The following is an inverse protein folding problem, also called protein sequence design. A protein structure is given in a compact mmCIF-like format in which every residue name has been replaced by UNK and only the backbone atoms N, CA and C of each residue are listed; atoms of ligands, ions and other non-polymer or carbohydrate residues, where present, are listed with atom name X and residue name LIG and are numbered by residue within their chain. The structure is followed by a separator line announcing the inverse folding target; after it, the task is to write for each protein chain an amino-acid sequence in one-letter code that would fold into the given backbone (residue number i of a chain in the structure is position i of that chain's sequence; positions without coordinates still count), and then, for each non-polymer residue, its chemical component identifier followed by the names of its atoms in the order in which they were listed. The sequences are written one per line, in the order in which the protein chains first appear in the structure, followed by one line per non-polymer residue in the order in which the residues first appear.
data_IF_680801541457
#
_entry.id   IF_680801541457
#
_cell.length_a   1.000
_cell.length_b   1.000
_cell.length_c   1.000
_cell.angle_alpha   90.00
_cell.angle_beta   90.00
_cell.angle_gamma   90.00
#
_symmetry.space_group_name_H-M   'P 1'
#
loop_
_entity.id
_entity.type
_entity.pdbx_description
1 polymer ?
#
# COMPACT_ATOMS: atom_id res chain seq x y z
N UNK A 1 -14.43 35.03 21.10
CA UNK A 1 -12.83 35.08 21.75
C UNK A 1 -12.02 33.49 21.00
N UNK A 2 -11.39 33.96 20.52
CA UNK A 2 -10.19 33.17 19.90
C UNK A 2 -9.67 32.19 20.54
N UNK A 3 -9.92 30.90 20.31
CA UNK A 3 -9.72 29.54 21.31
C UNK A 3 -7.65 29.81 21.71
N UNK A 4 -7.09 30.40 20.29
CA UNK A 4 -5.72 30.26 20.35
C UNK A 4 -5.66 31.31 21.74
N UNK A 5 -6.13 32.10 22.11
CA UNK A 5 -5.88 33.38 23.35
C UNK A 5 -6.53 32.70 24.40
N UNK A 6 -6.93 31.15 24.17
CA UNK A 6 -7.25 30.65 25.53
C UNK A 6 -6.47 29.72 25.69
N UNK A 7 -5.66 29.94 27.23
CA UNK A 7 -4.86 29.28 28.08
C UNK A 7 -5.10 27.90 27.99
N UNK A 8 -6.88 27.25 28.09
CA UNK A 8 -7.30 26.02 28.11
C UNK A 8 -6.95 25.57 27.02
N UNK A 9 -6.83 25.78 25.55
CA UNK A 9 -6.54 25.36 24.30
C UNK A 9 -5.20 24.96 24.29
N UNK A 10 -4.12 25.61 24.55
CA UNK A 10 -2.94 25.12 24.68
C UNK A 10 -2.74 24.06 25.55
N UNK A 11 -3.23 24.14 26.76
CA UNK A 11 -3.42 23.07 27.90
C UNK A 11 -3.90 21.86 27.25
N UNK A 12 -4.60 21.99 26.59
CA UNK A 12 -5.62 20.70 26.26
C UNK A 12 -4.35 20.19 25.11
N UNK A 13 -3.83 21.11 23.99
CA UNK A 13 -2.82 20.60 22.98
C UNK A 13 -1.35 19.91 23.56
N UNK A 14 -1.06 20.60 24.62
CA UNK A 14 0.38 20.24 25.51
C UNK A 14 -0.07 19.34 26.00
N UNK A 15 -1.33 18.87 27.08
CA UNK A 15 -1.62 17.18 27.46
C UNK A 15 -1.72 16.57 26.33
N UNK A 16 -1.88 16.77 25.26
CA UNK A 16 -2.19 15.46 23.94
C UNK A 16 -0.53 15.18 23.75
N UNK A 17 0.28 16.42 23.00
CA UNK A 17 1.52 16.36 22.79
C UNK A 17 2.23 15.25 23.82
N UNK A 18 2.16 15.92 25.66
CA UNK A 18 2.65 14.76 26.16
C UNK A 18 1.83 13.42 26.49
N UNK A 19 1.03 13.53 26.20
CA UNK A 19 0.06 11.61 26.03
C UNK A 19 0.96 11.14 24.65
N UNK A 20 1.45 12.04 23.44
CA UNK A 20 2.08 11.36 22.63
C UNK A 20 3.50 11.16 22.62
N UNK A 21 4.11 11.60 23.78
CA UNK A 21 5.25 11.37 24.26
C UNK A 21 6.24 9.37 24.55
N UNK A 22 5.38 8.68 24.58
CA UNK A 22 5.89 7.44 24.97
C UNK A 22 5.76 6.77 23.78
N UNK A 23 5.37 7.37 22.55
CA UNK A 23 5.99 7.14 21.16
C UNK A 23 6.91 7.74 20.70
N UNK A 24 7.53 8.67 21.09
CA UNK A 24 8.80 9.47 20.38
C UNK A 24 10.31 8.10 20.32
N UNK A 25 10.09 7.51 21.15
CA UNK A 25 11.72 6.41 21.17
C UNK A 25 11.13 5.63 19.97
N UNK A 26 9.80 5.13 19.64
CA UNK A 26 9.22 4.36 18.44
C UNK A 26 9.44 5.13 17.35
N UNK A 27 9.41 6.34 17.43
CA UNK A 27 9.41 7.11 16.21
C UNK A 27 11.08 7.21 15.59
N UNK A 28 11.79 7.81 16.68
CA UNK A 28 13.28 7.88 16.51
C UNK A 28 13.23 6.40 16.49
N UNK A 29 13.50 5.19 16.39
CA UNK A 29 13.70 3.96 16.53
C UNK A 29 13.44 4.00 14.81
N UNK A 30 12.23 4.41 14.47
CA UNK A 30 12.22 3.92 13.04
C UNK A 30 12.80 4.73 12.31
N UNK A 31 12.90 6.47 12.60
CA UNK A 31 13.58 7.59 11.61
C UNK A 31 15.08 6.94 11.67
N UNK A 32 15.82 6.17 12.51
CA UNK A 32 16.94 5.52 12.74
C UNK A 32 17.12 4.69 12.04
N UNK A 33 16.57 3.85 11.45
CA UNK A 33 16.08 2.13 10.72
C UNK A 33 15.69 2.61 9.43
N UNK A 34 15.20 3.56 9.30
CA UNK A 34 14.62 3.91 7.60
C UNK A 34 15.10 3.33 6.35
N UNK A 35 16.64 2.66 6.41
CA UNK A 35 17.33 2.15 5.82
C UNK A 35 17.08 0.82 6.01
N UNK A 36 16.75 0.16 6.56
CA UNK A 36 16.24 -1.33 6.82
C UNK A 36 14.64 -1.23 6.26
N UNK A 37 13.84 -0.39 6.76
CA UNK A 37 12.51 -0.17 6.07
C UNK A 37 12.42 -0.24 4.26
N UNK A 38 13.79 0.19 3.85
CA UNK A 38 13.55 1.04 2.64
C UNK A 38 14.23 -1.10 1.91
N UNK A 39 14.55 -0.93 2.38
CA UNK A 39 15.88 -2.64 2.22
C UNK A 39 14.74 -3.66 2.28
N UNK A 40 13.84 -3.55 3.37
CA UNK A 40 12.77 -4.75 3.32
C UNK A 40 11.66 -4.46 2.53
N UNK A 41 11.51 -3.42 1.86
CA UNK A 41 10.89 -3.08 0.80
C UNK A 41 9.15 -2.62 1.57
N UNK A 42 9.35 -2.34 2.99
CA UNK A 42 8.09 -1.82 3.84
C UNK A 42 7.88 -0.39 2.98
N UNK A 43 8.80 0.27 2.78
CA UNK A 43 8.75 2.14 2.22
C UNK A 43 9.56 2.16 1.13
N UNK A 44 10.17 1.32 0.88
CA UNK A 44 11.25 1.05 -0.50
C UNK A 44 10.42 1.49 -1.72
N UNK A 45 8.99 0.56 -2.14
CA UNK A 45 8.48 1.07 -3.54
C UNK A 45 7.56 2.25 -3.08
N UNK A 46 7.72 2.82 -3.04
CA UNK A 46 7.16 4.42 -2.65
C UNK A 46 7.88 5.40 -3.98
N UNK A 47 7.20 5.52 -4.89
CA UNK A 47 8.35 6.22 -5.33
C UNK A 47 8.54 8.07 -4.86
N UNK A 48 9.46 8.30 -6.05
CA UNK A 48 10.02 9.87 -5.38
C UNK A 48 8.61 10.73 -6.19
N UNK A 49 8.38 11.56 -5.57
CA UNK A 49 6.93 12.48 -5.07
C UNK A 49 7.80 13.64 -6.53
N UNK A 50 6.53 13.91 -7.28
CA UNK A 50 6.81 15.14 -8.23
C UNK A 50 4.94 16.11 -8.46
N UNK A 51 5.46 17.27 -9.01
CA UNK A 51 5.00 18.00 -8.59
C UNK A 51 3.06 18.08 -8.99
N UNK A 52 3.23 17.15 -9.65
CA UNK A 52 1.55 16.17 -9.95
C UNK A 52 0.97 15.66 -8.98
N UNK A 53 1.70 15.15 -7.78
CA UNK A 53 1.66 13.81 -7.20
C UNK A 53 0.26 15.07 -6.08
N UNK A 54 0.77 16.43 -5.78
CA UNK A 54 0.16 17.39 -4.64
C UNK A 54 -1.45 17.08 -5.11
N UNK A 55 -1.49 17.42 -6.50
CA UNK A 55 -3.03 17.45 -7.13
C UNK A 55 -3.52 16.01 -6.86
N UNK A 56 -3.02 15.15 -7.72
CA UNK A 56 -3.07 13.65 -7.33
C UNK A 56 -3.78 13.44 -6.40
N UNK A 57 -3.00 13.92 -5.07
CA UNK A 57 -3.81 12.98 -3.96
C UNK A 57 -4.92 14.07 -3.40
N UNK A 58 -5.61 15.32 -3.67
CA UNK A 58 -6.94 15.69 -3.24
C UNK A 58 -8.06 15.08 -4.32
N UNK A 59 -7.23 15.32 -5.36
CA UNK A 59 -8.71 14.52 -6.82
C UNK A 59 -8.60 13.01 -6.24
N UNK A 60 -7.79 12.06 -5.92
CA UNK A 60 -8.36 10.75 -5.19
C UNK A 60 -8.47 11.29 -4.12
N UNK A 61 -8.91 11.89 -3.01
CA UNK A 61 -9.73 12.11 -2.26
C UNK A 61 -11.15 12.48 -2.66
N UNK A 62 -11.63 13.44 -3.55
CA UNK A 62 -12.57 13.26 -3.62
C UNK A 62 -13.31 11.96 -4.79
N UNK A 63 -12.57 11.66 -5.77
CA UNK A 63 -12.91 10.96 -7.13
C UNK A 63 -12.43 9.40 -6.73
N UNK A 64 -11.88 8.48 -5.36
CA UNK A 64 -11.51 7.71 -5.66
C UNK A 64 -10.36 6.96 -6.60
N UNK A 65 -10.16 8.15 -7.83
CA UNK A 65 -9.14 7.56 -8.53
C UNK A 65 -7.96 8.62 -8.63
N UNK A 66 -6.63 8.22 -8.89
CA UNK A 66 -5.39 8.72 -8.94
C UNK A 66 -5.21 9.89 -10.04
N UNK A 67 -5.70 10.06 -11.34
CA UNK A 67 -6.16 11.20 -11.81
C UNK A 67 -4.91 11.23 -12.95
N UNK A 68 -4.26 9.62 -13.07
CA UNK A 68 -3.15 9.53 -13.96
C UNK A 68 -3.80 9.59 -15.56
N UNK A 69 -4.97 9.76 -15.93
CA UNK A 69 -5.65 9.66 -17.32
C UNK A 69 -5.80 11.72 -17.67
N UNK A 70 -5.54 12.45 -16.23
CA UNK A 70 -6.11 14.02 -16.77
C UNK A 70 -4.76 14.91 -16.77
N UNK A 71 -4.37 15.67 -17.76
CA UNK A 71 -3.20 16.56 -17.86
C UNK A 71 -3.22 17.15 -16.17
N UNK A 72 -2.14 17.36 -15.52
CA UNK A 72 -1.42 17.97 -14.23
C UNK A 72 -2.51 19.52 -14.23
N UNK A 73 -2.31 20.46 -15.11
CA UNK A 73 -3.14 21.55 -15.49
C UNK A 73 -4.34 21.57 -14.79
N UNK A 74 -5.12 20.32 -15.38
CA UNK A 74 -6.66 19.70 -15.05
C UNK A 74 -6.89 19.63 -13.49
N UNK A 75 -5.76 19.20 -12.84
CA UNK A 75 -6.02 18.66 -11.34
C UNK A 75 -6.01 20.03 -10.91
N UNK A 76 -4.60 20.68 -10.80
CA UNK A 76 -4.19 22.11 -10.37
C UNK A 76 -5.41 22.73 -10.69
N UNK A 77 -5.97 22.69 -11.28
CA UNK A 77 -7.29 23.88 -11.82
C UNK A 77 -8.26 23.55 -10.70
N UNK A 78 -9.07 22.03 -10.95
CA UNK A 78 -10.20 21.69 -9.85
C UNK A 78 -9.83 21.51 -8.43
N UNK A 79 -8.63 21.51 -8.28
CA UNK A 79 -8.02 21.26 -6.37
C UNK A 79 -8.05 22.20 -5.79
N UNK A 80 -7.59 23.46 -6.92
CA UNK A 80 -6.73 24.39 -6.47
C UNK A 80 -8.15 25.66 -6.32
N UNK A 81 -8.79 25.27 -7.52
CA UNK A 81 -10.29 26.18 -7.47
C UNK A 81 -11.23 25.92 -6.06
N UNK A 82 -11.19 24.26 -5.97
CA UNK A 82 -11.88 23.91 -3.98
C UNK A 82 -11.20 24.59 -2.79
N UNK A 83 -9.94 24.26 -2.92
CA UNK A 83 -8.86 24.78 -1.56
C UNK A 83 -8.88 26.29 -1.82
N UNK A 84 -8.98 26.93 -2.62
CA UNK A 84 -9.38 27.97 -2.69
C UNK A 84 -10.49 28.93 -2.42
N UNK A 85 -11.32 28.37 -3.04
CA UNK A 85 -12.74 28.41 -2.57
C UNK A 85 -13.42 28.61 -0.90
N UNK A 86 -12.39 27.23 -0.75
CA UNK A 86 -12.64 26.75 1.29
C UNK A 86 -11.62 27.53 1.59
N UNK A 87 -10.39 28.76 1.38
CA UNK A 87 -9.14 28.97 2.28
C UNK A 87 -10.18 30.32 1.87
N UNK A 88 -10.90 31.00 1.08
CA UNK A 88 -11.12 32.13 1.11
C UNK A 88 -12.50 32.26 2.28
N UNK A 89 -13.18 31.40 1.82
CA UNK A 89 -14.58 31.11 3.07
C UNK A 89 -14.40 31.21 4.38
N UNK A 90 -13.26 29.98 4.67
CA UNK A 90 -12.69 30.21 6.06
C UNK A 90 -11.66 31.38 6.16
N UNK A 91 -10.95 32.10 5.69
CA UNK A 91 -10.83 33.27 6.13
C UNK A 91 -11.35 34.51 6.20
N UNK A 92 -12.68 34.62 5.70
CA UNK A 92 -13.27 35.80 5.48
C UNK A 92 -14.74 35.86 6.55
N UNK A 93 -14.86 35.16 7.35
CA UNK A 93 -15.85 35.15 7.82
C UNK A 93 -16.18 35.13 9.41
N UNK A 94 -16.00 36.22 9.88
CA UNK A 94 -15.98 36.36 11.23
C UNK A 94 -16.21 35.73 12.68
N UNK A 95 -17.83 35.11 12.08
CA UNK A 95 -18.44 34.45 13.42
C UNK A 95 -18.48 32.98 13.77
N UNK A 96 -17.69 32.21 12.50
CA UNK A 96 -18.08 30.81 12.39
C UNK A 96 -16.63 30.43 12.10
N UNK A 97 -14.94 30.84 11.79
CA UNK A 97 -13.97 31.11 10.92
C UNK A 97 -13.25 29.70 11.91
N UNK A 98 -13.86 29.86 12.84
CA UNK A 98 -12.93 28.62 14.10
C UNK A 98 -12.29 26.95 13.70
N UNK A 99 -14.01 26.68 13.64
CA UNK A 99 -13.84 25.14 13.21
C UNK A 99 -13.57 25.09 11.84
N UNK A 100 -14.25 25.68 10.84
CA UNK A 100 -13.93 25.90 9.73
C UNK A 100 -12.36 25.85 8.85
N UNK A 101 -11.72 26.73 9.56
CA UNK A 101 -10.42 27.06 9.95
C UNK A 101 -9.71 25.78 9.93
N UNK A 102 -9.91 24.27 11.43
CA UNK A 102 -9.64 23.80 12.07
C UNK A 102 -9.62 22.61 11.04
N UNK A 103 -11.07 22.62 10.23
CA UNK A 103 -11.08 21.90 9.26
C UNK A 103 -10.54 21.70 7.89
N UNK A 104 -10.29 23.23 7.90
CA UNK A 104 -9.45 23.41 6.43
C UNK A 104 -7.91 23.33 6.87
N UNK A 105 -7.64 23.50 7.86
CA UNK A 105 -5.86 23.20 8.04
C UNK A 105 -5.67 21.45 8.26
N UNK A 106 -6.68 20.97 9.02
CA UNK A 106 -6.89 19.40 8.94
C UNK A 106 -6.55 18.95 7.57
N UNK A 107 -7.01 19.60 6.28
CA UNK A 107 -7.13 19.38 5.02
C UNK A 107 -5.94 19.51 4.25
N UNK A 108 -5.55 20.10 4.91
CA UNK A 108 -4.09 21.18 3.67
C UNK A 108 -2.80 20.82 4.44
N UNK A 109 -2.70 21.11 5.32
CA UNK A 109 -1.57 21.13 6.66
C UNK A 109 -0.64 20.16 6.83
N UNK A 110 -1.39 18.51 6.89
CA UNK A 110 -0.89 17.16 6.81
C UNK A 110 -0.19 16.79 5.70
N UNK A 111 -0.72 17.22 4.45
CA UNK A 111 -0.68 16.72 3.31
C UNK A 111 0.31 17.38 2.67
N UNK A 112 0.49 18.69 2.77
CA UNK A 112 1.59 19.70 2.01
C UNK A 112 3.00 19.14 3.02
N UNK A 113 2.70 19.13 4.39
CA UNK A 113 3.91 18.85 5.18
C UNK A 113 4.53 17.53 4.53
N UNK A 114 3.92 16.98 4.48
CA UNK A 114 4.19 15.27 4.02
C UNK A 114 5.11 14.98 2.90
N UNK A 115 3.83 16.03 1.35
CA UNK A 115 4.46 16.17 0.49
C UNK A 115 5.86 16.93 0.25
N UNK A 116 5.96 17.69 1.11
CA UNK A 116 7.70 18.63 1.20
C UNK A 116 8.70 17.83 1.49
N UNK A 117 8.68 16.88 3.00
CA UNK A 117 8.97 16.47 3.56
C UNK A 117 9.12 15.05 2.40
N UNK A 118 8.79 14.21 1.44
CA UNK A 118 8.98 13.72 0.80
C UNK A 118 9.76 13.82 -0.54
N UNK A 119 10.03 15.09 -0.77
CA UNK A 119 11.36 15.07 -1.23
C UNK A 119 12.58 14.82 -0.94
N UNK A 120 12.97 14.56 0.15
CA UNK A 120 14.11 13.86 0.29
C UNK A 120 13.57 12.58 0.82
N UNK A 121 12.01 11.92 1.32
CA UNK A 121 12.11 10.72 1.94
C UNK A 121 10.89 10.13 1.11
N UNK A 122 11.10 9.78 0.15
CA UNK A 122 9.83 8.93 -0.38
C UNK A 122 8.24 8.26 0.85
N UNK A 123 7.66 9.38 0.91
CA UNK A 123 5.96 9.00 2.09
C UNK A 123 4.69 9.55 1.67
N UNK A 124 5.15 10.03 -0.13
CA UNK A 124 3.53 10.32 0.20
C UNK A 124 2.67 9.62 -0.58
N UNK A 125 1.83 8.77 0.35
CA UNK A 125 0.72 8.14 -0.24
C UNK A 125 -0.13 8.05 0.27
N UNK A 126 -1.84 7.95 -0.40
CA UNK A 126 -3.32 8.24 -0.31
C UNK A 126 -3.74 8.03 1.49
N UNK A 127 -3.49 6.80 1.77
CA UNK A 127 -3.75 5.97 3.02
C UNK A 127 -3.26 6.89 3.95
N UNK A 128 -2.08 7.64 3.99
CA UNK A 128 -1.55 8.02 5.67
C UNK A 128 -2.13 9.41 5.72
N UNK A 129 -3.33 9.64 5.03
CA UNK A 129 -4.23 11.20 5.03
C UNK A 129 -5.36 10.95 5.03
N UNK A 130 -5.89 9.30 5.18
CA UNK A 130 -7.25 9.24 5.60
C UNK A 130 -7.90 9.89 6.61
N UNK A 131 -7.17 10.48 7.68
CA UNK A 131 -8.21 11.31 8.47
C UNK A 131 -8.00 13.21 8.32
N UNK A 132 -7.38 12.99 6.67
CA UNK A 132 -7.63 14.77 6.19
C UNK A 132 -8.59 14.67 5.50
N UNK A 133 -8.75 13.68 4.79
CA UNK A 133 -10.05 13.27 3.83
C UNK A 133 -11.33 13.87 4.57
N UNK A 134 -11.33 13.30 6.14
CA UNK A 134 -12.76 13.31 6.92
C UNK A 134 -13.16 15.08 7.06
N UNK A 135 -12.33 15.96 6.49
CA UNK A 135 -12.41 17.22 7.02
C UNK A 135 -13.50 17.45 5.31
N UNK A 136 -13.44 16.79 4.61
CA UNK A 136 -14.23 17.24 3.02
C UNK A 136 -15.96 17.07 3.35
N UNK A 137 -16.57 16.52 3.85
CA UNK A 137 -17.58 16.45 3.77
C UNK A 137 -18.14 17.63 4.65
N UNK A 138 -17.61 18.02 5.83
CA UNK A 138 -18.46 19.18 6.55
C UNK A 138 -17.98 20.73 5.96
N UNK A 139 -16.31 20.94 5.20
CA UNK A 139 -16.47 21.58 4.58
C UNK A 139 -17.03 22.12 3.38
N UNK A 140 -17.22 20.92 2.89
CA UNK A 140 -18.57 20.73 1.49
C UNK A 140 -20.11 21.52 2.07
N UNK A 141 -20.39 20.97 3.20
CA UNK A 141 -22.12 21.05 3.84
C UNK A 141 -21.62 22.67 3.99
N UNK A 142 -20.47 23.32 4.70
CA UNK A 142 -20.19 24.82 4.44
C UNK A 142 -20.71 25.60 3.24
N UNK A 143 -19.61 25.23 2.58
CA UNK A 143 -19.58 25.56 0.74
C UNK A 143 -20.79 25.55 0.71
N UNK A 144 -22.07 24.41 0.69
CA UNK A 144 -23.23 24.47 0.23
C UNK A 144 -24.34 25.64 0.80
N UNK A 145 -23.73 26.02 2.04
CA UNK A 145 -24.67 26.66 2.90
C UNK A 145 -24.84 28.42 2.77
N UNK A 146 -23.13 28.20 2.39
CA UNK A 146 -22.78 29.51 2.47
C UNK A 146 -22.55 30.71 0.85
N UNK A 147 -22.25 29.89 0.06
CA UNK A 147 -22.33 30.16 -1.55
C UNK A 147 -22.99 30.75 -2.01
N UNK A 148 -23.17 31.77 -2.80
CA UNK A 148 -24.22 32.21 -3.84
C UNK A 148 -24.56 31.08 -4.63
N UNK A 149 -25.83 31.16 -4.58
CA UNK A 149 -26.85 29.65 -4.96
C UNK A 149 -26.12 29.04 -6.24
N UNK A 150 -25.58 29.88 -7.46
CA UNK A 150 -25.07 29.47 -8.58
C UNK A 150 -24.19 28.51 -8.21
N UNK A 151 -23.01 29.45 -7.25
CA UNK A 151 -21.75 28.67 -6.73
C UNK A 151 -21.70 27.20 -6.24
N UNK A 152 -23.02 27.61 -5.56
CA UNK A 152 -23.13 26.41 -4.37
C UNK A 152 -23.88 25.21 -5.81
N UNK A 153 -24.55 25.66 -6.43
CA UNK A 153 -25.13 24.83 -7.51
C UNK A 153 -24.06 24.25 -8.07
N UNK A 154 -23.52 24.74 -9.13
CA UNK A 154 -21.98 24.64 -9.76
C UNK A 154 -21.10 23.49 -8.99
N UNK A 155 -20.58 23.26 -7.91
CA UNK A 155 -19.84 22.94 -6.75
C UNK A 155 -20.58 21.53 -6.43
N UNK A 156 -21.53 21.46 -6.42
CA UNK A 156 -22.92 20.24 -5.59
C UNK A 156 -22.61 19.78 -6.97
N UNK A 157 -23.16 20.34 -7.89
CA UNK A 157 -23.27 19.02 -9.19
C UNK A 157 -21.57 18.29 -9.42
N UNK A 158 -20.72 19.25 -10.05
CA UNK A 158 -19.48 19.06 -9.95
C UNK A 158 -19.38 17.75 -8.68
N UNK A 159 -19.31 17.56 -7.37
CA UNK A 159 -18.91 16.99 -6.36
C UNK A 159 -19.52 15.76 -6.49
N UNK A 160 -21.14 15.34 -6.53
CA UNK A 160 -21.49 14.70 -7.07
C UNK A 160 -21.18 13.77 -8.01
N UNK A 161 -20.93 14.39 -9.00
CA UNK A 161 -20.35 13.42 -10.72
C UNK A 161 -19.01 13.40 -10.43
N UNK A 162 -18.23 14.13 -9.42
CA UNK A 162 -16.90 13.42 -9.30
C UNK A 162 -16.99 12.00 -8.24
N UNK A 163 -17.44 12.28 -7.51
CA UNK A 163 -17.97 11.22 -5.80
C UNK A 163 -18.63 10.30 -6.14
N UNK A 164 -20.04 10.31 -7.48
CA UNK A 164 -20.25 9.43 -8.01
C UNK A 164 -19.75 8.48 -9.02
N UNK A 165 -18.72 9.15 -9.99
CA UNK A 165 -17.67 8.78 -11.13
C UNK A 165 -17.23 7.60 -10.40
N UNK A 166 -16.41 8.15 -9.10
CA UNK A 166 -15.04 7.51 -8.27
C UNK A 166 -16.07 5.99 -7.68
N UNK A 167 -17.25 5.98 -7.00
CA UNK A 167 -18.28 5.37 -6.50
C UNK A 167 -18.53 4.04 -7.11
N UNK A 168 -18.85 4.32 -8.61
CA UNK A 168 -18.89 3.40 -10.11
C UNK A 168 -17.83 3.06 -10.04
N UNK A 169 -16.80 3.86 -10.51
CA UNK A 169 -15.70 3.02 -11.20
C UNK A 169 -14.42 2.60 -9.76
N UNK A 170 -14.42 2.86 -8.72
CA UNK A 170 -13.54 2.55 -8.04
C UNK A 170 -14.08 1.59 -6.78
N UNK A 171 -15.47 1.01 -7.22
CA UNK A 171 -15.93 -0.23 -6.64
C UNK A 171 -16.24 -1.45 -7.80
N UNK A 172 -14.86 -1.56 -7.67
CA UNK A 172 -15.06 -3.30 -8.98
C UNK A 172 -15.11 -4.16 -7.72
N UNK A 173 -15.83 -5.35 -8.18
CA UNK A 173 -15.86 -6.30 -7.50
C UNK A 173 -14.67 -7.02 -7.55
N UNK A 174 -13.91 -6.60 -6.13
CA UNK A 174 -12.61 -7.10 -5.66
C UNK A 174 -12.55 -7.93 -6.03
N UNK A 175 -12.83 -9.63 -6.50
CA UNK A 175 -12.74 -10.53 -6.79
C UNK A 175 -11.11 -11.03 -6.43
N UNK A 176 -11.29 -11.69 -5.17
CA UNK A 176 -10.32 -12.29 -4.57
C UNK A 176 -9.39 -13.50 -5.53
N UNK A 177 -8.79 -13.03 -6.31
CA UNK A 177 -7.93 -13.69 -7.50
C UNK A 177 -6.56 -14.30 -6.55
N UNK A 178 -6.25 -14.32 -5.67
CA UNK A 178 -5.46 -15.19 -4.78
C UNK A 178 -6.18 -16.21 -4.26
N UNK A 179 -7.26 -16.22 -4.32
CA UNK A 179 -8.03 -17.41 -3.16
C UNK A 179 -8.49 -18.81 -4.51
N UNK A 180 -8.84 -18.49 -5.79
CA UNK A 180 -8.67 -19.44 -6.53
C UNK A 180 -7.67 -20.13 -6.88
N UNK A 181 -6.91 -19.17 -7.19
CA UNK A 181 -4.82 -19.58 -7.25
C UNK A 181 -4.97 -20.66 -5.90
N UNK A 182 -4.93 -20.21 -4.56
CA UNK A 182 -4.71 -21.06 -3.59
C UNK A 182 -5.56 -22.77 -3.97
N UNK A 183 -7.00 -22.28 -4.00
CA UNK A 183 -7.65 -23.43 -4.33
C UNK A 183 -7.43 -24.57 -5.64
N UNK A 184 -6.82 -24.15 -6.76
CA UNK A 184 -6.61 -24.80 -7.79
C UNK A 184 -4.96 -25.93 -6.80
N UNK A 185 -3.92 -25.31 -6.57
CA UNK A 185 -3.05 -26.17 -5.27
C UNK A 185 -3.91 -27.12 -4.35
N UNK A 186 -4.67 -26.75 -3.36
CA UNK A 186 -5.32 -27.27 -2.51
C UNK A 186 -5.80 -28.75 -3.01
N UNK A 187 -6.46 -28.48 -4.44
CA UNK A 187 -7.12 -29.88 -4.72
C UNK A 187 -6.63 -30.78 -5.60
N UNK A 188 -5.41 -30.11 -6.15
CA UNK A 188 -4.36 -31.35 -6.87
C UNK A 188 -2.76 -31.35 -6.18
N UNK A 189 -2.47 -30.82 -4.65
CA UNK A 189 -1.42 -30.93 -4.30
C UNK A 189 -1.33 -32.24 -3.70
N UNK A 190 -0.35 -33.08 -3.98
CA UNK A 190 -0.05 -34.49 -3.45
C UNK A 190 0.59 -34.64 -2.18
N UNK A 191 0.96 -35.66 -1.32
CA UNK A 191 2.04 -36.10 -0.17
C UNK A 191 3.45 -35.47 -0.95
N UNK A 192 4.25 -35.14 -0.32
CA UNK A 192 5.47 -34.77 -1.11
C UNK A 192 5.75 -33.81 -2.21
N UNK A 193 4.54 -33.15 -2.03
CA UNK A 193 4.85 -31.85 -3.01
C UNK A 193 5.11 -30.71 -1.93
N UNK A 194 5.94 -29.66 -2.56
CA UNK A 194 6.44 -28.38 -2.13
C UNK A 194 5.95 -27.65 -2.82
N UNK A 195 5.69 -26.00 -1.83
CA UNK A 195 5.22 -25.03 -2.17
C UNK A 195 5.99 -23.64 -2.07
N UNK A 196 6.72 -22.87 -2.79
CA UNK A 196 7.22 -21.58 -2.65
C UNK A 196 6.66 -20.85 -3.23
N UNK A 197 6.34 -19.72 -2.51
CA UNK A 197 6.01 -18.04 -3.10
C UNK A 197 6.96 -16.99 -2.59
N UNK A 198 6.79 -16.12 -4.36
CA UNK A 198 8.00 -15.57 -4.57
C UNK A 198 8.15 -13.91 -3.55
N UNK A 199 7.13 -13.73 -2.93
CA UNK A 199 7.05 -12.07 -2.48
C UNK A 199 6.52 -12.54 -1.09
N UNK A 200 7.11 -12.04 -0.50
CA UNK A 200 6.33 -11.39 1.07
C UNK A 200 5.02 -11.67 1.65
N UNK A 201 4.21 -10.52 1.04
CA UNK A 201 2.78 -10.74 1.11
C UNK A 201 1.81 -11.59 0.57
N UNK A 202 2.65 -11.98 -0.67
CA UNK A 202 1.97 -13.01 -1.09
C UNK A 202 2.07 -14.42 -0.79
N UNK A 203 3.01 -14.69 0.44
CA UNK A 203 3.06 -15.69 1.14
C UNK A 203 2.25 -15.30 2.40
N UNK A 204 2.42 -14.36 3.01
CA UNK A 204 1.00 -14.20 4.01
C UNK A 204 -0.38 -14.27 3.25
N UNK A 205 -0.72 -14.40 2.28
CA UNK A 205 -1.86 -14.70 1.21
C UNK A 205 -1.84 -15.88 1.38
N UNK A 206 -0.80 -16.74 1.27
CA UNK A 206 -0.87 -17.91 0.76
C UNK A 206 -1.34 -18.69 2.05
N UNK A 207 -0.23 -18.26 2.87
CA UNK A 207 -0.96 -18.74 4.44
C UNK A 207 -2.10 -19.05 5.10
N UNK A 208 -2.63 -17.68 4.58
CA UNK A 208 -4.16 -17.60 5.00
C UNK A 208 -4.85 -18.49 4.23
N UNK A 209 -4.77 -18.23 2.99
CA UNK A 209 -5.90 -19.10 2.17
C UNK A 209 -5.64 -20.96 2.11
N UNK A 210 -4.33 -21.50 2.38
CA UNK A 210 -4.14 -22.88 2.39
C UNK A 210 -5.16 -23.53 3.80
N UNK A 211 -5.61 -24.01 3.13
CA UNK A 211 -6.81 -25.33 3.84
C UNK A 211 -5.91 -26.51 4.62
N UNK A 212 -4.48 -26.99 3.75
CA UNK A 212 -3.78 -28.19 4.06
C UNK A 212 -2.92 -27.87 5.04
N UNK A 213 -2.38 -28.93 5.49
CA UNK A 213 -1.36 -28.78 6.50
C UNK A 213 0.09 -28.63 5.92
N UNK A 214 0.43 -28.42 4.92
CA UNK A 214 1.69 -28.82 4.45
C UNK A 214 2.54 -27.66 4.45
N UNK A 215 3.86 -27.63 4.74
CA UNK A 215 4.79 -26.40 4.79
C UNK A 215 4.93 -25.67 3.04
N UNK A 216 4.87 -24.44 3.49
CA UNK A 216 4.94 -23.41 3.00
C UNK A 216 6.13 -22.69 2.85
N UNK A 217 6.89 -22.47 1.92
CA UNK A 217 8.44 -22.12 1.70
C UNK A 217 8.20 -20.53 1.03
N UNK A 218 9.01 -19.62 1.59
CA UNK A 218 9.02 -17.97 1.01
C UNK A 218 10.36 -18.06 0.12
N UNK A 219 10.48 -17.67 -1.06
CA UNK A 219 11.78 -18.17 -1.58
C UNK A 219 12.16 -16.79 -1.80
N UNK A 220 13.70 -16.80 -1.56
CA UNK A 220 14.58 -15.02 -0.93
C UNK A 220 15.98 -15.84 -1.82
N UNK A 221 15.95 -15.25 -3.00
CA UNK A 221 16.85 -15.53 -3.67
C UNK A 221 17.98 -14.28 -3.28
N UNK A 222 19.23 -14.35 -3.02
CA UNK A 222 20.03 -13.25 -3.24
C UNK A 222 19.73 -12.24 -3.92
N UNK A 223 19.97 -11.06 -3.59
CA UNK A 223 20.24 -9.75 -4.60
C UNK A 223 21.20 -9.93 -5.52
N UNK A 224 20.66 -9.16 -6.47
CA UNK A 224 21.63 -9.14 -7.71
C UNK A 224 23.38 -8.93 -7.44
N UNK A 225 23.66 -7.76 -6.46
CA UNK A 225 24.77 -7.88 -5.37
C UNK A 225 25.04 -8.79 -4.48
N UNK A 226 24.64 -9.84 -4.47
CA UNK A 226 25.03 -11.10 -3.63
C UNK A 226 24.81 -10.72 -2.22
N UNK A 227 24.02 -9.73 -1.87
CA UNK A 227 23.33 -9.58 -0.71
C UNK A 227 22.06 -10.77 -0.07
N UNK A 228 21.99 -10.98 1.03
CA UNK A 228 20.76 -11.66 1.52
C UNK A 228 19.48 -11.54 0.67
N UNK A 229 18.58 -11.32 -0.01
CA UNK A 229 16.84 -11.45 -0.45
C UNK A 229 15.92 -11.52 0.95
N UNK A 230 16.35 -12.02 1.97
CA UNK A 230 14.99 -12.48 3.49
C UNK A 230 14.74 -10.85 3.66
N UNK A 231 14.03 -10.73 4.06
CA UNK A 231 13.17 -10.06 5.11
C UNK A 231 14.03 -10.19 6.23
N UNK A 232 14.56 -8.39 6.53
CA UNK A 232 15.31 -8.14 7.45
C UNK A 232 14.42 -8.22 9.22
N UNK A 233 15.19 -8.41 10.32
CA UNK A 233 14.86 -8.12 11.57
C UNK A 233 13.70 -6.92 11.87
N UNK A 234 13.59 -6.06 11.20
CA UNK A 234 12.79 -5.16 11.06
C UNK A 234 11.44 -4.75 10.01
N UNK A 235 10.47 -3.93 10.85
CA UNK A 235 9.19 -3.56 9.73
C UNK A 235 8.36 -5.30 9.50
N UNK A 236 7.81 -5.32 8.63
CA UNK A 236 7.64 -6.45 8.48
C UNK A 236 8.08 -7.79 8.25
N UNK A 237 9.61 -7.38 7.97
CA UNK A 237 10.23 -8.90 7.98
C UNK A 237 10.02 -9.33 9.47
N UNK A 238 9.91 -8.77 10.63
CA UNK A 238 9.71 -8.92 11.99
C UNK A 238 9.37 -10.54 12.14
N UNK A 239 8.07 -10.11 11.02
CA UNK A 239 6.83 -11.31 11.27
C UNK A 239 7.39 -12.80 10.98
N UNK A 240 8.76 -12.71 10.49
CA UNK A 240 8.72 -13.69 9.99
C UNK A 240 10.18 -14.62 10.84
N UNK A 241 10.76 -13.43 11.73
CA UNK A 241 11.61 -13.76 12.14
C UNK A 241 11.91 -15.01 13.37
N UNK A 242 10.79 -15.88 13.89
CA UNK A 242 10.52 -16.02 14.93
C UNK A 242 10.76 -17.73 14.45
N UNK A 243 10.61 -17.33 13.08
CA UNK A 243 10.18 -18.73 12.20
C UNK A 243 11.46 -19.14 10.65
N UNK A 244 11.95 -17.97 11.06
CA UNK A 244 13.39 -17.57 9.79
C UNK A 244 13.99 -19.14 9.26
N UNK A 245 14.41 -20.01 10.05
CA UNK A 245 15.04 -20.87 9.46
C UNK A 245 14.13 -22.10 9.04
N UNK A 246 12.95 -22.19 9.02
CA UNK A 246 12.03 -22.89 8.52
C UNK A 246 11.02 -22.50 6.97
N UNK A 247 10.80 -21.19 7.28
CA UNK A 247 9.93 -20.10 6.07
C UNK A 247 10.70 -20.03 4.76
N UNK A 248 12.46 -20.01 4.97
CA UNK A 248 13.31 -19.10 3.85
C UNK A 248 14.03 -20.56 3.16
N UNK A 249 13.54 -20.19 1.51
CA UNK A 249 14.46 -20.59 1.10
C UNK A 249 15.32 -20.12 0.12
N UNK A 250 16.71 -19.96 -0.07
CA UNK A 250 17.24 -18.96 -1.11
C UNK A 250 17.84 -19.55 -2.30
N UNK A 251 17.62 -21.24 -2.69
CA UNK A 251 17.83 -21.51 -3.79
C UNK A 251 16.69 -22.70 -4.61
N UNK A 252 16.38 -22.78 -5.30
CA UNK A 252 15.16 -23.86 -6.03
C UNK A 252 15.48 -25.15 -5.70
N UNK A 253 17.16 -25.31 -6.18
CA UNK A 253 17.66 -26.42 -5.63
C UNK A 253 17.67 -27.57 -4.44
N UNK A 254 17.65 -26.55 -3.23
CA UNK A 254 17.41 -27.32 -2.23
C UNK A 254 16.34 -27.98 -1.84
N UNK A 255 14.94 -27.30 -2.81
CA UNK A 255 13.90 -28.30 -2.98
C UNK A 255 13.89 -29.62 -4.12
N UNK A 256 14.94 -29.79 -4.45
CA UNK A 256 15.66 -30.83 -5.54
C UNK A 256 15.91 -32.00 -4.63
N UNK A 257 16.30 -31.74 -3.64
CA UNK A 257 17.12 -32.81 -2.99
C UNK A 257 16.18 -33.77 -1.83
N UNK A 258 14.70 -32.90 -1.36
CA UNK A 258 13.79 -33.69 -0.75
C UNK A 258 11.95 -33.82 -1.43
N UNK A 259 12.09 -33.41 -2.17
CA UNK A 259 10.67 -32.88 -2.98
C UNK A 259 10.88 -33.67 -4.55
N UNK A 260 9.74 -33.99 -5.36
CA UNK A 260 9.65 -34.75 -6.52
C UNK A 260 8.80 -33.66 -7.35
N UNK A 261 7.93 -32.98 -6.95
CA UNK A 261 7.32 -31.92 -6.91
C UNK A 261 7.00 -30.47 -6.64
N UNK A 262 7.36 -29.26 -7.59
CA UNK A 262 7.23 -28.46 -6.66
C UNK A 262 6.11 -27.05 -7.62
N UNK A 263 5.02 -26.79 -6.35
CA UNK A 263 4.32 -25.45 -6.78
C UNK A 263 5.56 -24.42 -6.74
N UNK A 264 5.36 -23.83 -7.85
CA UNK A 264 5.93 -22.30 -8.06
C UNK A 264 4.87 -20.93 -7.81
N UNK A 265 4.31 -20.30 -6.62
CA UNK A 265 3.04 -19.36 -7.04
C UNK A 265 4.06 -17.58 -7.00
N UNK A 266 3.96 -17.12 -7.74
CA UNK A 266 4.07 -15.79 -8.70
C UNK A 266 3.15 -14.37 -8.38
N UNK A 267 3.98 -13.51 -7.83
CA UNK A 267 2.91 -12.32 -7.64
C UNK A 267 2.67 -11.62 -9.22
N UNK A 268 3.32 -11.86 -10.49
CA UNK A 268 2.54 -11.43 -11.66
C UNK A 268 3.82 -11.86 -13.08
N UNK A 269 5.39 -11.86 -12.51
CA UNK A 269 6.06 -11.81 -13.34
C UNK A 269 7.19 -13.50 -13.49
N UNK A 270 6.20 -13.92 -13.35
CA UNK A 270 6.94 -15.42 -13.25
C UNK A 270 8.43 -16.29 -13.45
N UNK A 271 9.15 -15.18 -15.16
CA UNK A 271 10.36 -15.15 -15.49
C UNK A 271 11.50 -14.92 -14.64
N UNK A 272 10.86 -13.66 -13.66
CA UNK A 272 12.02 -12.68 -12.60
C UNK A 272 11.74 -13.67 -11.75
N UNK A 273 10.92 -13.87 -11.05
CA UNK A 273 10.73 -14.31 -9.76
C UNK A 273 11.50 -16.03 -9.68
N UNK A 274 11.43 -16.61 -10.56
CA UNK A 274 11.96 -17.66 -10.57
C UNK A 274 12.93 -18.15 -11.65
N UNK A 275 14.42 -17.93 -11.47
CA UNK A 275 15.45 -18.60 -12.29
C UNK A 275 15.51 -20.21 -12.34
N UNK A 276 14.77 -20.50 -13.64
CA UNK A 276 14.24 -22.23 -13.13
C UNK A 276 15.59 -22.84 -13.53
N UNK A 277 15.46 -24.00 -12.43
CA UNK A 277 16.43 -24.95 -12.94
C UNK A 277 16.35 -25.43 -14.62
N UNK A 278 17.31 -25.55 -15.14
CA UNK A 278 17.23 -26.26 -16.81
C UNK A 278 16.45 -27.70 -16.23
N UNK A 279 17.01 -28.36 -15.54
CA UNK A 279 16.02 -29.90 -15.69
C UNK A 279 14.38 -30.13 -15.25
N UNK A 280 14.08 -29.14 -14.53
CA UNK A 280 12.28 -28.85 -14.10
C UNK A 280 11.70 -28.69 -15.25
N UNK A 281 10.72 -30.11 -15.24
CA UNK A 281 9.88 -29.89 -16.22
C UNK A 281 8.66 -29.35 -15.71
N UNK A 282 8.03 -28.39 -16.80
CA UNK A 282 6.65 -27.78 -16.05
C UNK A 282 5.34 -28.91 -16.58
N UNK A 283 4.20 -28.75 -15.60
CA UNK A 283 3.65 -30.03 -15.96
C UNK A 283 2.27 -29.58 -16.18
N UNK A 284 1.86 -28.18 -15.41
CA UNK A 284 1.18 -27.32 -15.03
C UNK A 284 0.88 -26.18 -14.69
N UNK A 285 0.14 -25.38 -15.63
CA UNK A 285 0.14 -23.79 -15.71
C UNK A 285 -1.18 -23.57 -14.72
N UNK A 286 -1.20 -22.53 -13.82
CA UNK A 286 -2.70 -21.53 -13.69
C UNK A 286 -2.66 -20.22 -13.25
N UNK A 287 -3.59 -19.35 -13.79
CA UNK A 287 -3.60 -17.84 -13.81
C UNK A 287 -4.88 -17.81 -13.28
N UNK A 288 -4.54 -16.92 -11.91
CA UNK A 288 -5.82 -16.00 -11.30
C UNK A 288 -5.64 -14.45 -11.52
N UNK A 289 -6.02 -13.46 -12.01
CA UNK A 289 -5.71 -12.57 -12.73
C UNK A 289 -4.65 -12.08 -12.86
N UNK A 290 -3.69 -11.31 -12.13
CA UNK A 290 -1.94 -10.69 -11.98
C UNK A 290 -1.54 -12.18 -11.54
N UNK A 291 -1.96 -13.03 -10.70
CA UNK A 291 -1.29 -14.25 -9.90
C UNK A 291 -0.87 -15.37 -10.74
N UNK A 292 0.32 -16.23 -10.64
CA UNK A 292 0.00 -16.58 -11.66
C UNK A 292 0.96 -18.21 -10.66
N UNK A 293 0.72 -19.62 -10.73
CA UNK A 293 1.33 -20.66 -10.49
C UNK A 293 1.67 -21.34 -11.34
N UNK A 294 2.58 -22.13 -11.49
CA UNK A 294 3.52 -23.45 -12.15
C UNK A 294 3.38 -24.41 -11.44
N UNK A 295 3.77 -25.90 -11.80
CA UNK A 295 4.07 -27.49 -11.17
C UNK A 295 5.22 -27.50 -11.89
N UNK A 296 6.22 -28.20 -11.25
CA UNK A 296 7.40 -28.57 -11.53
C UNK A 296 7.35 -29.64 -11.44
N UNK A 297 7.89 -31.20 -12.14
CA UNK A 297 8.55 -32.18 -11.87
C UNK A 297 9.83 -31.84 -11.72
N UNK A 298 11.09 -32.66 -10.74
CA UNK A 298 12.52 -32.75 -10.51
C UNK A 298 12.67 -34.27 -10.66
N UNK A 299 13.54 -34.12 -11.88
CA UNK A 299 14.03 -35.59 -11.86
C UNK A 299 15.18 -35.95 -11.09
N UNK A 300 14.11 -37.27 -10.44
CA UNK A 300 15.77 -37.63 -9.80
C UNK A 300 17.10 -38.38 -10.16
N UNK A 301 18.09 -37.91 -9.00
CA UNK A 301 19.13 -38.33 -9.18
C UNK A 301 19.22 -39.58 -10.43
N UNK A 302 18.94 -40.87 -9.90
CA UNK A 302 18.67 -42.12 -10.38
C UNK A 302 18.37 -42.02 -12.23
N UNK A 303 18.12 -40.67 -12.62
CA UNK A 303 17.91 -40.96 -14.43
C UNK A 303 19.58 -40.27 -14.47
N UNK A 304 20.50 -39.49 -13.70
CA UNK A 304 21.31 -39.00 -13.98
C UNK A 304 22.98 -39.96 -14.18
N UNK A 305 22.63 -41.27 -13.90
CA UNK A 305 23.44 -42.28 -13.76
C UNK A 305 22.83 -43.14 -15.60
N UNK A 306 22.04 -43.14 -15.80
CA UNK A 306 21.99 -43.85 -17.05
C UNK A 306 22.12 -42.50 -18.83
N UNK A 307 22.93 -41.49 -18.03
CA UNK A 307 23.12 -40.85 -19.33
C UNK A 307 24.33 -40.73 -19.27
#
# INVERSE_FOLDING_TARGET
ACYLKLPSWWFANLAIAVAYLPWLPVLFNLLTHLAQLRAGNDIGWIPPVTWRDLPAMYWHFFTGNNGQGFPSLILWLAVGGFIGTMGRISLCNREYERYQLILFCNLVIPVMLVFIISWWMPLFIDRYFFFSTLSIPPLLAVLLTRAKKAVCGFWFILFTLLFGYGLYHNNPEHIDEFKPLVNYINTRHQTNDAVAVSKMFDYLSYVYYNKRDYRTFLYTPPNAHGTSGRPNAYGFGSLFYAQADQTYIDTLTTLSKSYHRVWLVSGGNFSQDYPLPSEWQNIANFRSGRFQVQLFVIPTQQTRQMQ
#
